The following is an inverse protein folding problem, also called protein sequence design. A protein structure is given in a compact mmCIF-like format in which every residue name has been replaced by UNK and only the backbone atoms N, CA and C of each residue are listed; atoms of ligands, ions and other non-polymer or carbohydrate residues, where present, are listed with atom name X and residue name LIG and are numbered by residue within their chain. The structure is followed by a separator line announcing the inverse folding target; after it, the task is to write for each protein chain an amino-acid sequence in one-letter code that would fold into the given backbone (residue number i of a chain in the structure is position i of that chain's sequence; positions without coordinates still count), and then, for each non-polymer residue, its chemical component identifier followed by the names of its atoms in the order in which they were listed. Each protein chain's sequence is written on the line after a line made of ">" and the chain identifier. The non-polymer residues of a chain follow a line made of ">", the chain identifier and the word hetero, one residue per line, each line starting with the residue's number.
data_IF_703323679266
#
_entry.id   IF_703323679266
#
_cell.length_a   1.000
_cell.length_b   1.000
_cell.length_c   1.000
_cell.angle_alpha   90.00
_cell.angle_beta   90.00
_cell.angle_gamma   90.00
#
_symmetry.space_group_name_H-M   'P 1'
#
loop_
_entity.id
_entity.type
_entity.pdbx_description
1 polymer ?
#
# COMPACT_ATOMS: atom_id res chain seq x y z
N UNK A 1 27.93 17.98 2.86
CA UNK A 1 26.98 18.28 1.77
C UNK A 1 25.97 19.25 2.28
N UNK A 2 25.55 19.55 3.44
CA UNK A 2 24.64 20.94 3.84
C UNK A 2 25.32 22.01 3.51
N UNK A 3 26.52 22.12 4.22
CA UNK A 3 27.07 23.39 3.64
C UNK A 3 27.13 23.32 1.99
N UNK A 4 27.51 22.29 1.16
CA UNK A 4 27.52 22.82 0.03
C UNK A 4 26.49 23.21 -0.63
N UNK A 5 24.59 22.87 0.13
CA UNK A 5 23.80 23.36 -0.11
C UNK A 5 23.39 25.18 0.19
N UNK A 6 24.05 24.99 1.72
CA UNK A 6 23.88 26.67 2.09
C UNK A 6 25.01 27.66 1.40
N UNK A 7 26.38 27.04 1.30
CA UNK A 7 27.18 28.06 0.46
C UNK A 7 26.40 28.16 -1.39
N UNK A 8 25.63 27.98 -1.74
CA UNK A 8 24.82 28.02 -2.71
C UNK A 8 23.85 29.02 -2.82
N UNK A 9 23.34 29.40 -1.74
CA UNK A 9 22.19 30.49 -1.21
C UNK A 9 22.54 31.59 -0.98
N UNK A 10 22.48 32.74 -1.40
CA UNK A 10 22.72 34.10 -0.95
C UNK A 10 22.54 34.03 0.77
N UNK A 11 23.14 34.93 1.68
CA UNK A 11 23.69 34.65 3.07
C UNK A 11 22.57 34.65 3.53
N UNK A 12 21.75 35.94 3.31
CA UNK A 12 20.23 36.08 3.69
C UNK A 12 19.64 34.90 4.03
N UNK A 13 19.53 33.64 3.11
CA UNK A 13 18.95 32.66 3.23
C UNK A 13 19.43 31.67 4.03
N UNK A 14 20.72 31.96 4.33
CA UNK A 14 21.67 31.03 4.98
C UNK A 14 21.13 30.97 6.20
N UNK A 15 21.42 32.07 6.61
CA UNK A 15 21.02 32.89 8.23
C UNK A 15 19.60 31.77 8.50
N UNK A 16 18.50 32.65 7.34
CA UNK A 16 17.57 31.87 8.01
C UNK A 16 17.06 30.13 7.89
N UNK A 17 18.36 29.50 6.97
CA UNK A 17 17.48 28.34 7.41
C UNK A 17 18.67 27.74 8.83
N UNK A 18 19.85 28.11 8.75
CA UNK A 18 20.35 27.76 10.00
C UNK A 18 19.60 28.12 11.56
N UNK A 19 19.00 29.47 11.07
CA UNK A 19 17.90 29.72 12.71
C UNK A 19 16.88 28.59 12.48
N UNK A 20 16.31 28.19 11.62
CA UNK A 20 15.58 27.30 11.96
C UNK A 20 16.01 25.98 12.27
N UNK A 21 17.34 25.21 11.82
CA UNK A 21 18.16 24.27 12.16
C UNK A 21 18.54 23.71 13.30
N UNK A 22 18.63 24.99 13.94
CA UNK A 22 19.27 25.06 15.53
C UNK A 22 18.71 24.70 16.75
N UNK A 23 17.24 24.94 16.72
CA UNK A 23 16.11 24.60 17.76
C UNK A 23 15.68 23.13 18.03
N UNK A 24 15.39 23.04 19.34
CA UNK A 24 14.73 22.18 19.29
C UNK A 24 13.40 21.76 19.45
N UNK A 25 13.02 21.35 18.51
CA UNK A 25 11.36 22.04 17.50
C UNK A 25 10.56 20.23 17.64
N UNK A 26 9.38 20.90 18.44
CA UNK A 26 8.29 20.10 17.66
C UNK A 26 8.27 19.79 16.55
N UNK A 27 7.11 18.05 16.41
CA UNK A 27 6.95 17.59 15.15
C UNK A 27 6.07 18.76 14.07
N UNK A 28 5.48 19.82 14.87
CA UNK A 28 4.40 20.75 14.42
C UNK A 28 5.59 21.99 13.73
N UNK A 29 6.64 22.40 14.60
CA UNK A 29 7.61 23.55 14.49
C UNK A 29 8.43 22.43 13.49
N UNK A 30 9.04 21.75 13.30
CA UNK A 30 9.65 21.12 12.30
C UNK A 30 9.00 21.17 10.70
N UNK A 31 7.77 21.25 10.40
CA UNK A 31 6.99 20.39 9.50
C UNK A 31 6.92 22.29 8.97
N UNK A 32 6.71 23.37 9.78
CA UNK A 32 6.23 24.74 9.47
C UNK A 32 7.99 24.98 9.20
N UNK A 33 8.97 25.28 9.95
CA UNK A 33 10.16 25.39 9.36
C UNK A 33 10.76 24.47 8.03
N UNK A 34 10.14 23.15 7.68
CA UNK A 34 10.33 22.73 6.77
C UNK A 34 9.74 23.41 5.14
N UNK A 35 8.53 23.78 5.83
CA UNK A 35 7.32 24.16 4.44
C UNK A 35 8.12 25.73 4.34
N UNK A 36 8.84 27.04 5.17
CA UNK A 36 9.33 27.58 5.26
C UNK A 36 10.91 27.52 4.23
N UNK A 37 11.30 26.87 4.97
CA UNK A 37 12.61 26.91 3.57
C UNK A 37 12.43 25.72 2.29
N UNK A 38 11.04 25.25 1.98
CA UNK A 38 10.89 24.91 0.35
C UNK A 38 10.10 26.05 -0.23
N UNK A 39 9.41 26.68 0.68
CA UNK A 39 9.20 28.35 -0.04
C UNK A 39 10.15 29.23 -0.44
N UNK A 40 11.64 29.34 0.68
CA UNK A 40 12.44 30.23 -0.09
C UNK A 40 13.47 29.62 -1.26
N UNK A 41 13.61 27.87 -1.31
CA UNK A 41 14.16 27.48 -2.06
C UNK A 41 13.21 27.17 -3.79
N UNK A 42 11.98 27.48 -3.65
CA UNK A 42 11.19 27.58 -4.67
C UNK A 42 11.65 29.02 -5.59
N UNK A 43 11.25 29.87 -4.61
CA UNK A 43 11.22 31.21 -4.70
C UNK A 43 12.90 31.67 -5.58
N UNK A 44 13.41 31.20 -5.13
CA UNK A 44 14.97 31.10 -5.76
C UNK A 44 15.40 30.56 -6.88
N UNK A 45 14.72 29.34 -7.09
CA UNK A 45 14.89 28.54 -8.13
C UNK A 45 14.44 29.43 -9.41
N UNK A 46 12.82 29.96 -9.12
CA UNK A 46 12.26 30.81 -10.15
C UNK A 46 13.20 32.36 -10.26
N UNK A 47 13.58 32.66 -9.86
CA UNK A 47 14.44 34.38 -9.72
C UNK A 47 16.00 33.93 -10.89
N UNK A 48 16.36 32.35 -10.72
CA UNK A 48 17.25 32.21 -11.43
C UNK A 48 17.57 31.61 -12.84
N UNK A 49 16.00 32.06 -13.51
CA UNK A 49 15.47 31.89 -14.70
C UNK A 49 16.24 32.93 -15.63
N UNK A 50 16.92 33.94 -14.98
CA UNK A 50 17.39 35.31 -15.88
C UNK A 50 18.04 34.98 -16.62
N UNK A 51 17.91 34.95 -18.45
CA UNK A 51 19.03 34.40 -19.35
C UNK A 51 20.29 34.86 -19.18
N UNK A 52 21.01 35.66 -18.33
CA UNK A 52 22.06 36.12 -18.79
C UNK A 52 23.42 35.38 -17.74
N UNK A 53 23.24 34.68 -17.19
CA UNK A 53 24.56 33.90 -16.11
C UNK A 53 24.17 32.30 -17.05
N UNK A 54 24.99 31.98 -18.21
CA UNK A 54 25.55 30.97 -18.45
C UNK A 54 26.72 30.10 -17.79
N UNK A 55 26.80 28.87 -17.17
CA UNK A 55 27.70 28.25 -16.40
C UNK A 55 27.33 28.13 -15.38
N UNK A 56 26.66 26.98 -14.64
CA UNK A 56 26.76 26.26 -13.90
C UNK A 56 25.17 25.98 -13.19
N UNK A 57 24.12 25.72 -14.35
CA UNK A 57 22.76 25.38 -13.72
C UNK A 57 22.05 24.64 -13.37
N UNK A 58 22.36 23.42 -14.31
CA UNK A 58 21.79 22.75 -14.47
C UNK A 58 22.14 21.20 -13.04
N UNK A 59 23.03 21.84 -12.54
CA UNK A 59 23.48 21.06 -11.49
C UNK A 59 22.49 21.49 -10.05
N UNK A 60 23.24 23.02 -10.01
CA UNK A 60 21.65 23.96 -9.29
C UNK A 60 20.05 23.66 -9.33
N UNK A 61 19.79 23.53 -10.54
CA UNK A 61 18.10 23.38 -10.97
C UNK A 61 17.84 22.22 -10.01
N UNK A 62 18.59 20.70 -10.17
CA UNK A 62 18.66 19.23 -9.48
C UNK A 62 18.75 19.37 -8.04
N UNK A 63 19.23 20.52 -7.51
CA UNK A 63 19.18 21.21 -5.90
C UNK A 63 18.44 21.90 -5.37
N UNK A 64 18.24 22.83 -6.13
CA UNK A 64 17.45 24.01 -5.97
C UNK A 64 15.56 23.76 -6.12
N UNK A 65 15.20 22.37 -6.88
CA UNK A 65 13.55 22.64 -7.06
C UNK A 65 13.02 22.04 -5.52
N UNK A 66 13.53 22.36 -4.49
CA UNK A 66 12.68 22.29 -2.83
C UNK A 66 11.87 21.19 -3.06
N UNK A 67 12.13 19.89 -3.51
CA UNK A 67 12.14 18.96 -3.26
C UNK A 67 12.24 18.16 -2.06
N UNK A 68 11.38 17.10 -1.29
CA UNK A 68 11.07 16.26 -0.61
C UNK A 68 12.41 15.68 0.38
N UNK A 69 13.57 15.72 -1.25
CA UNK A 69 15.15 14.74 -1.07
C UNK A 69 15.87 15.64 -0.35
N UNK A 70 15.74 17.32 -0.82
CA UNK A 70 16.82 18.25 -0.24
C UNK A 70 16.49 18.91 0.78
N UNK A 71 14.86 18.57 1.47
CA UNK A 71 14.42 19.61 2.66
C UNK A 71 14.51 18.32 3.44
N UNK A 72 14.84 16.87 3.44
CA UNK A 72 15.03 15.45 4.60
C UNK A 72 16.41 15.87 4.58
N UNK A 73 17.36 15.97 3.67
CA UNK A 73 19.04 15.78 3.73
C UNK A 73 19.09 17.56 4.41
N UNK A 74 18.54 18.26 4.67
CA UNK A 74 18.86 19.67 5.97
C UNK A 74 18.14 19.44 6.90
N UNK A 75 17.49 18.37 7.15
CA UNK A 75 17.04 18.36 8.53
C UNK A 75 17.28 17.11 9.14
N UNK A 76 18.34 16.55 8.19
CA UNK A 76 19.54 14.84 8.47
C UNK A 76 18.04 13.66 8.89
N UNK A 77 17.48 14.13 8.21
CA UNK A 77 16.15 13.01 8.07
C UNK A 77 15.72 11.78 6.76
N UNK A 78 15.71 10.60 6.45
CA UNK A 78 14.88 10.03 5.57
C UNK A 78 14.26 10.88 4.67
N UNK A 79 13.87 10.50 3.56
CA UNK A 79 13.32 11.50 2.71
C UNK A 79 11.35 10.73 2.67
N UNK A 80 11.63 9.51 3.06
CA UNK A 80 10.27 9.09 3.69
C UNK A 80 9.62 9.48 5.03
N UNK A 81 10.52 9.64 5.63
CA UNK A 81 9.76 10.64 7.26
C UNK A 81 9.53 11.84 7.08
N UNK A 82 10.19 12.92 6.22
CA UNK A 82 9.49 14.12 5.69
C UNK A 82 8.66 14.57 4.98
N UNK A 83 8.42 12.89 4.15
CA UNK A 83 6.81 13.23 3.11
C UNK A 83 6.02 12.15 4.08
N UNK A 84 6.14 11.65 5.29
CA UNK A 84 4.84 11.54 5.81
C UNK A 84 4.91 12.77 7.15
N UNK A 85 5.58 13.37 7.28
CA UNK A 85 5.23 14.28 8.44
C UNK A 85 4.26 15.39 7.31
N UNK A 86 5.12 15.95 6.25
CA UNK A 86 4.23 16.59 4.91
C UNK A 86 3.17 16.36 5.26
N UNK A 87 2.71 14.78 4.67
CA UNK A 87 1.14 14.08 4.44
C UNK A 87 0.67 14.56 5.70
N UNK A 88 1.03 13.86 6.81
CA UNK A 88 0.13 14.37 8.30
C UNK A 88 -0.24 15.98 8.42
N UNK A 89 0.63 16.98 8.28
CA UNK A 89 0.30 18.20 8.84
C UNK A 89 -0.72 18.73 7.61
N UNK A 90 -0.30 18.69 6.83
CA UNK A 90 -1.49 18.95 5.55
C UNK A 90 -2.68 18.40 6.00
N UNK A 91 -3.04 17.28 6.30
CA UNK A 91 -4.50 16.72 6.72
C UNK A 91 -4.87 17.31 8.28
N UNK A 92 -3.85 17.31 8.63
CA UNK A 92 -4.59 18.15 9.94
C UNK A 92 -4.29 19.55 9.98
N UNK A 93 -3.88 20.57 9.30
CA UNK A 93 -4.45 21.41 8.40
C UNK A 93 -5.79 21.66 7.93
N UNK A 94 -6.10 20.47 7.35
CA UNK A 94 -7.43 20.46 6.61
C UNK A 94 -9.06 20.86 7.51
N UNK A 95 -8.19 19.86 8.39
CA UNK A 95 -9.45 19.50 9.63
C UNK A 95 -8.91 19.90 11.04
N UNK A 96 -8.46 21.03 11.47
CA UNK A 96 -7.59 21.42 12.93
C UNK A 96 -8.66 20.70 14.27
N UNK A 97 -9.46 21.10 14.29
CA UNK A 97 -10.68 20.24 15.02
C UNK A 97 -10.32 19.16 15.33
N UNK A 98 -10.69 18.45 14.25
CA UNK A 98 -10.86 16.93 14.05
C UNK A 98 -9.79 16.41 14.94
N UNK A 99 -8.38 16.74 14.57
CA UNK A 99 -6.87 15.98 14.90
C UNK A 99 -6.23 17.04 15.57
N UNK A 100 -6.66 17.61 16.78
CA UNK A 100 -6.19 18.29 17.76
C UNK A 100 -5.39 17.66 18.75
N UNK A 101 -5.71 16.20 19.06
CA UNK A 101 -5.64 15.99 19.93
C UNK A 101 -4.62 14.76 19.57
N UNK A 102 -4.35 14.17 17.89
CA UNK A 102 -3.43 13.43 17.53
C UNK A 102 -1.92 14.67 17.23
N UNK A 103 -2.21 16.25 17.07
CA UNK A 103 -1.37 16.97 16.66
C UNK A 103 -0.62 17.27 18.02
N UNK A 104 -0.99 17.27 19.28
CA UNK A 104 -0.72 17.18 20.55
C UNK A 104 -0.27 16.05 21.00
N UNK A 105 -0.53 14.87 20.56
CA UNK A 105 0.32 13.71 20.86
C UNK A 105 1.82 13.27 20.10
N UNK A 106 1.51 14.34 18.83
CA UNK A 106 2.51 14.09 17.61
C UNK A 106 3.66 15.33 18.59
N UNK A 107 3.18 16.63 19.10
CA UNK A 107 4.64 17.48 19.43
C UNK A 107 4.78 17.35 20.97
N UNK A 108 4.27 16.47 21.95
CA UNK A 108 4.86 16.07 22.97
C UNK A 108 6.16 14.56 22.74
N UNK A 109 5.79 14.15 21.61
CA UNK A 109 6.40 13.09 21.20
C UNK A 109 5.66 11.87 21.74
N UNK A 110 4.22 11.30 21.69
CA UNK A 110 4.05 10.51 22.41
C UNK A 110 3.36 9.59 21.34
N UNK A 111 3.19 9.99 20.17
CA UNK A 111 3.05 9.21 18.87
C UNK A 111 3.98 9.76 17.88
N UNK A 112 4.60 8.86 16.98
CA UNK A 112 5.22 9.17 15.83
C UNK A 112 4.53 9.02 14.54
N UNK A 113 5.42 10.11 13.45
CA UNK A 113 5.19 10.41 12.56
C UNK A 113 4.58 8.81 11.63
N UNK A 114 4.80 7.91 11.55
CA UNK A 114 5.11 6.85 10.67
C UNK A 114 3.31 6.37 11.32
N UNK A 115 3.06 6.10 12.59
CA UNK A 115 1.93 5.59 13.00
C UNK A 115 0.85 6.79 12.41
N UNK A 116 0.97 8.14 12.58
CA UNK A 116 0.04 9.17 12.59
C UNK A 116 -0.22 9.46 10.80
N UNK A 117 0.81 8.88 10.12
CA UNK A 117 0.38 8.96 8.63
C UNK A 117 -0.41 7.63 8.42
N UNK A 118 0.10 6.72 8.70
CA UNK A 118 -0.93 4.73 8.59
C UNK A 118 -2.21 5.38 9.18
N UNK A 119 -2.60 6.02 10.02
CA UNK A 119 -3.80 6.43 11.03
C UNK A 119 -4.75 7.56 9.73
N UNK A 120 -4.10 8.43 9.60
CA UNK A 120 -4.81 10.06 8.47
C UNK A 120 -5.38 8.92 7.34
N UNK A 121 -4.06 7.82 6.39
CA UNK A 121 -4.41 7.66 5.27
C UNK A 121 -5.49 6.39 5.38
N UNK A 122 -5.76 5.68 6.71
CA UNK A 122 -6.80 4.63 6.89
C UNK A 122 -8.00 5.34 6.97
N UNK A 123 -7.91 6.62 7.74
CA UNK A 123 -9.27 7.29 7.22
C UNK A 123 -9.72 7.99 5.91
N UNK A 124 -9.00 8.26 5.26
CA UNK A 124 -8.91 8.51 3.92
C UNK A 124 -9.75 7.16 3.04
N UNK A 125 -8.71 5.95 3.49
CA UNK A 125 -9.32 5.51 2.55
C UNK A 125 -10.36 4.27 2.76
N UNK A 126 -11.22 4.84 4.43
CA UNK A 126 -12.00 4.56 4.56
C UNK A 126 -13.41 4.83 3.98
N UNK A 127 -13.01 6.48 3.88
CA UNK A 127 -14.05 7.21 3.05
C UNK A 127 -14.17 7.00 1.45
N UNK A 128 -13.12 6.60 0.60
CA UNK A 128 -13.05 6.08 -0.79
C UNK A 128 -14.50 5.58 -1.09
N UNK A 129 -15.34 5.75 -1.84
CA UNK A 129 -15.70 5.16 -2.77
C UNK A 129 -15.24 3.36 -2.93
N UNK A 130 -15.96 2.64 -2.96
CA UNK A 130 -15.52 0.68 -3.68
C UNK A 130 -15.69 1.56 -5.31
N UNK A 131 -14.97 0.96 -6.32
CA UNK A 131 -15.12 1.00 -7.53
C UNK A 131 -16.45 -0.11 -7.91
N UNK A 132 -17.39 0.11 -8.93
CA UNK A 132 -18.10 -1.18 -9.39
C UNK A 132 -17.77 -2.33 -9.71
N UNK A 133 -18.17 -3.07 -9.19
CA UNK A 133 -17.48 -4.57 -10.29
C UNK A 133 -17.65 -4.46 -11.67
N UNK A 134 -16.85 -5.51 -12.29
CA UNK A 134 -17.02 -5.27 -13.28
C UNK A 134 -18.05 -5.81 -13.90
N UNK A 135 -19.08 -5.44 -14.85
CA UNK A 135 -20.49 -5.81 -15.91
C UNK A 135 -20.18 -7.26 -16.50
N UNK A 136 -19.31 -7.57 -16.84
CA UNK A 136 -18.75 -8.52 -18.09
C UNK A 136 -18.33 -9.76 -16.53
N UNK A 137 -19.18 -11.08 -17.12
CA UNK A 137 -18.65 -12.16 -16.76
C UNK A 137 -17.06 -12.90 -16.54
N UNK A 138 -16.67 -13.58 -15.48
CA UNK A 138 -15.30 -14.02 -15.51
C UNK A 138 -15.69 -15.65 -15.32
N UNK A 139 -14.92 -16.50 -15.74
CA UNK A 139 -14.64 -18.06 -15.27
C UNK A 139 -13.93 -18.40 -13.98
N UNK A 140 -12.82 -17.39 -13.94
CA UNK A 140 -12.29 -17.57 -12.30
C UNK A 140 -11.88 -16.35 -11.77
N UNK A 141 -12.12 -15.89 -10.76
CA UNK A 141 -11.70 -15.05 -9.77
C UNK A 141 -10.89 -15.34 -8.72
N UNK A 142 -10.05 -14.15 -8.54
CA UNK A 142 -8.78 -14.41 -7.99
C UNK A 142 -8.55 -13.37 -6.84
N UNK A 143 -9.46 -13.53 -5.46
CA UNK A 143 -9.47 -12.61 -4.40
C UNK A 143 -8.91 -12.77 -2.99
N UNK A 144 -8.28 -11.53 -2.93
CA UNK A 144 -7.62 -11.48 -1.68
C UNK A 144 -8.47 -10.08 -0.56
N UNK A 145 -9.24 -10.42 -0.30
CA UNK A 145 -10.01 -9.68 0.77
C UNK A 145 -10.04 -9.10 1.84
N UNK A 146 -9.62 -7.59 1.62
CA UNK A 146 -9.52 -6.84 2.70
C UNK A 146 -9.86 -6.78 4.14
N UNK A 147 -9.39 -8.05 4.76
CA UNK A 147 -10.11 -8.62 6.13
C UNK A 147 -9.89 -7.41 6.87
N UNK A 148 -10.67 -7.19 7.57
CA UNK A 148 -10.72 -6.55 9.51
C UNK A 148 -10.26 -7.39 10.13
N UNK A 149 -9.20 -7.12 11.01
CA UNK A 149 -8.49 -7.93 12.08
C UNK A 149 -8.61 -6.96 13.70
N UNK A 150 -9.11 -7.93 14.74
CA UNK A 150 -9.42 -7.80 15.55
C UNK A 150 -8.11 -6.69 16.71
N UNK A 151 -6.98 -6.92 16.36
CA UNK A 151 -6.22 -6.49 16.97
C UNK A 151 -4.87 -6.68 15.87
N UNK A 152 -4.82 -5.55 15.60
CA UNK A 152 -3.42 -4.47 15.36
C UNK A 152 -2.54 -3.77 16.42
N UNK A 153 -1.23 -4.11 16.67
CA UNK A 153 -0.73 -3.74 17.69
C UNK A 153 0.16 -2.12 16.85
N UNK A 154 0.38 -2.36 15.79
CA UNK A 154 0.60 -1.40 14.96
C UNK A 154 -0.07 -0.38 13.82
N UNK A 155 -1.60 -0.54 14.43
CA UNK A 155 -2.75 0.18 14.12
C UNK A 155 -3.23 -0.42 12.29
N UNK A 156 -2.62 -1.23 12.13
CA UNK A 156 -3.38 -2.47 11.15
C UNK A 156 -3.36 -1.73 9.97
N UNK A 157 -3.57 -2.21 8.73
CA UNK A 157 -3.11 -1.93 7.29
C UNK A 157 -3.24 -0.62 6.84
N UNK A 158 -2.86 0.19 5.04
CA UNK A 158 -2.65 1.30 5.00
C UNK A 158 -3.98 1.45 4.07
N UNK A 159 -5.30 0.52 3.89
CA UNK A 159 -6.33 0.48 3.29
C UNK A 159 -7.39 0.00 4.19
N UNK A 160 -8.61 0.28 3.19
CA UNK A 160 -10.00 -0.07 4.23
C UNK A 160 -10.18 -1.44 4.30
N UNK A 161 -10.09 -1.85 5.23
CA UNK A 161 -10.20 -3.04 5.86
C UNK A 161 -12.13 -3.70 6.62
N UNK A 162 -12.59 -4.54 6.09
CA UNK A 162 -14.03 -4.63 5.98
C UNK A 162 -14.31 -6.14 6.73
N UNK A 163 -15.60 -6.08 7.75
CA UNK A 163 -15.80 -6.96 8.16
C UNK A 163 -16.84 -8.14 7.10
N UNK A 164 -16.72 -9.29 7.78
CA UNK A 164 -17.69 -10.36 6.84
C UNK A 164 -18.77 -9.64 6.43
N UNK A 165 -19.59 -8.99 7.63
CA UNK A 165 -20.92 -8.30 6.77
C UNK A 165 -20.70 -7.20 5.83
N UNK A 166 -19.79 -6.52 6.61
CA UNK A 166 -19.74 -5.33 4.96
C UNK A 166 -18.99 -5.72 3.65
N UNK A 167 -18.43 -7.51 3.76
CA UNK A 167 -18.12 -7.78 2.34
C UNK A 167 -18.97 -8.21 2.01
N UNK A 168 -20.30 -9.18 2.35
CA UNK A 168 -21.35 -9.24 1.70
C UNK A 168 -22.16 -8.46 1.72
N UNK A 169 -22.30 -6.57 2.34
CA UNK A 169 -23.26 -5.69 1.45
C UNK A 169 -22.42 -5.39 0.90
N UNK A 170 -21.03 -5.13 0.76
CA UNK A 170 -20.55 -4.55 -0.60
C UNK A 170 -20.26 -4.71 -1.82
N UNK A 171 -20.22 -6.28 -1.49
CA UNK A 171 -20.26 -7.35 -2.73
C UNK A 171 -21.70 -8.47 -2.83
N UNK A 172 -22.77 -8.35 -2.68
CA UNK A 172 -23.89 -9.03 -2.37
C UNK A 172 -23.59 -10.46 -3.54
N UNK A 173 -23.06 -10.58 -4.87
CA UNK A 173 -22.30 -11.34 -6.03
C UNK A 173 -21.25 -10.79 -6.07
N UNK A 174 -20.89 -11.86 -7.12
CA UNK A 174 -19.65 -11.81 -7.16
C UNK A 174 -19.67 -12.23 -9.04
N UNK A 175 -18.96 -11.17 -9.68
CA UNK A 175 -18.83 -11.11 -11.58
C UNK A 175 -18.67 -12.92 -12.11
N UNK A 176 -18.85 -13.82 -11.52
CA UNK A 176 -18.78 -15.04 -11.39
C UNK A 176 -19.75 -16.03 -12.73
N UNK A 177 -19.43 -16.63 -14.01
CA UNK A 177 -19.88 -17.09 -14.57
C UNK A 177 -21.15 -18.59 -14.01
N UNK A 178 -21.84 -18.53 -14.67
CA UNK A 178 -22.75 -20.21 -14.30
C UNK A 178 -21.76 -21.04 -13.77
N UNK A 179 -20.53 -21.51 -14.70
CA UNK A 179 -19.67 -22.32 -13.94
C UNK A 179 -18.35 -21.77 -14.08
N UNK A 180 -17.96 -21.51 -12.81
CA UNK A 180 -16.55 -20.42 -12.65
C UNK A 180 -15.83 -20.98 -11.39
N UNK A 181 -14.71 -20.73 -10.89
CA UNK A 181 -14.25 -21.11 -10.13
C UNK A 181 -13.66 -19.63 -9.43
N UNK A 182 -13.34 -19.75 -7.90
CA UNK A 182 -13.24 -18.39 -7.27
C UNK A 182 -11.89 -19.15 -6.10
N UNK A 183 -10.32 -17.93 -6.48
CA UNK A 183 -9.42 -18.73 -5.45
C UNK A 183 -9.54 -17.15 -4.58
N UNK A 184 -9.94 -17.89 -3.52
CA UNK A 184 -9.69 -16.51 -1.87
C UNK A 184 -8.53 -17.29 -1.20
N UNK A 185 -8.11 -16.24 -1.23
CA UNK A 185 -7.43 -15.82 0.01
C UNK A 185 -7.76 -15.69 1.42
N UNK A 186 -7.72 -16.88 2.45
CA UNK A 186 -7.63 -16.66 3.74
C UNK A 186 -6.29 -16.83 4.75
N UNK A 187 -5.81 -16.11 5.63
CA UNK A 187 -5.42 -16.27 6.33
C UNK A 187 -6.03 -17.48 7.83
N UNK A 188 -5.04 -18.00 8.53
CA UNK A 188 -5.87 -19.03 9.14
C UNK A 188 -6.45 -18.36 10.38
N UNK A 189 -6.89 -16.98 10.96
CA UNK A 189 -7.58 -16.34 12.21
C UNK A 189 -8.73 -16.02 11.20
N UNK A 190 -8.86 -15.76 9.68
CA UNK A 190 -10.08 -15.40 8.78
C UNK A 190 -10.53 -16.37 7.76
N UNK A 191 -10.18 -18.16 8.28
CA UNK A 191 -10.56 -19.45 7.53
C UNK A 191 -12.14 -19.13 7.63
N UNK A 192 -12.60 -19.61 8.93
CA UNK A 192 -13.93 -19.19 9.01
C UNK A 192 -14.81 -18.56 8.26
N UNK A 193 -14.27 -16.84 8.37
CA UNK A 193 -14.77 -16.27 7.78
C UNK A 193 -15.11 -16.53 6.19
N UNK A 194 -14.29 -16.67 5.71
CA UNK A 194 -13.62 -16.94 4.38
C UNK A 194 -14.80 -17.87 3.75
N UNK A 195 -14.79 -19.45 4.69
CA UNK A 195 -15.98 -20.61 4.37
C UNK A 195 -17.09 -19.96 4.46
N UNK A 196 -17.63 -18.94 5.25
CA UNK A 196 -18.88 -19.04 5.47
C UNK A 196 -19.59 -17.43 4.11
N UNK A 197 -18.28 -17.01 3.56
CA UNK A 197 -18.43 -16.12 2.29
C UNK A 197 -18.19 -17.11 1.55
N UNK A 198 -17.41 -18.03 1.37
CA UNK A 198 -17.63 -19.13 0.15
C UNK A 198 -19.27 -19.45 -0.12
N UNK A 199 -19.86 -20.40 1.33
CA UNK A 199 -21.42 -20.89 1.14
C UNK A 199 -21.92 -19.67 0.63
N UNK A 200 -22.09 -17.90 1.05
CA UNK A 200 -23.19 -16.77 1.00
C UNK A 200 -22.67 -16.55 -0.72
N UNK A 201 -21.84 -17.23 -1.34
CA UNK A 201 -21.30 -16.54 -2.74
C UNK A 201 -22.41 -18.19 -3.46
N UNK A 202 -22.49 -19.44 -2.84
CA UNK A 202 -22.81 -20.57 -2.99
C UNK A 202 -21.63 -21.16 -3.88
N UNK A 203 -20.67 -21.36 -3.75
CA UNK A 203 -19.40 -21.69 -3.75
C UNK A 203 -19.44 -23.26 -3.29
N UNK A 204 -19.00 -24.38 -3.80
CA UNK A 204 -18.81 -25.50 -3.16
C UNK A 204 -17.20 -25.80 -2.93
N UNK A 205 -16.32 -25.58 -2.04
CA UNK A 205 -15.35 -25.75 -1.23
C UNK A 205 -14.72 -27.18 -1.86
N UNK A 206 -13.60 -26.98 -2.55
CA UNK A 206 -12.41 -28.27 -3.26
C UNK A 206 -11.56 -28.64 -2.41
N UNK A 207 -10.81 -27.68 -2.49
CA UNK A 207 -9.35 -28.09 -1.85
C UNK A 207 -8.54 -26.38 -1.69
N UNK A 208 -7.53 -26.61 -0.75
CA UNK A 208 -6.63 -25.33 -1.30
C UNK A 208 -5.44 -25.85 -1.49
N UNK A 209 -4.62 -24.04 -1.79
CA UNK A 209 -3.21 -23.97 -1.63
C UNK A 209 -3.05 -23.54 -0.48
N UNK A 210 -1.90 -24.37 0.39
CA UNK A 210 -0.94 -23.57 1.50
C UNK A 210 0.06 -22.95 0.52
N UNK A 211 0.42 -21.07 0.73
CA UNK A 211 1.60 -20.69 0.80
C UNK A 211 2.16 -20.55 2.33
N UNK A 212 3.41 -21.15 2.00
CA UNK A 212 4.23 -20.99 2.62
C UNK A 212 4.84 -20.04 2.79
N UNK A 213 5.10 -19.08 3.61
CA UNK A 213 6.11 -18.01 3.77
C UNK A 213 7.66 -18.05 4.03
N UNK A 214 8.43 -17.99 3.10
CA UNK A 214 9.64 -17.57 2.79
C UNK A 214 10.95 -16.45 3.18
N UNK A 215 12.21 -16.70 3.92
CA UNK A 215 12.98 -15.45 3.44
C UNK A 215 14.43 -15.96 3.20
N UNK A 216 14.99 -15.67 2.21
CA UNK A 216 16.51 -16.23 2.73
C UNK A 216 16.76 -17.98 2.69
N UNK A 217 15.51 -18.91 2.29
CA UNK A 217 15.41 -20.44 2.25
C UNK A 217 15.15 -20.71 4.03
N UNK A 218 14.75 -19.62 4.52
CA UNK A 218 14.17 -20.28 6.12
C UNK A 218 12.38 -20.10 5.85
N UNK A 219 11.67 -20.70 6.48
CA UNK A 219 10.73 -20.19 7.55
C UNK A 219 10.58 -18.68 7.78
N UNK A 220 9.32 -17.58 6.82
CA UNK A 220 9.42 -16.35 7.81
C UNK A 220 7.73 -16.34 8.53
N UNK A 221 8.26 -16.91 9.93
CA UNK A 221 6.81 -16.75 10.45
C UNK A 221 6.58 -15.38 10.74
N UNK A 222 5.50 -15.31 11.00
CA UNK A 222 4.89 -13.72 11.44
C UNK A 222 4.41 -13.92 13.03
N UNK A 223 3.38 -12.80 13.79
CA UNK A 223 2.85 -12.65 14.95
C UNK A 223 2.01 -13.42 15.29
N UNK A 224 1.72 -13.90 16.44
CA UNK A 224 0.21 -14.67 16.48
C UNK A 224 0.71 -15.16 18.33
N UNK A 225 -0.71 -15.50 18.77
CA UNK A 225 -0.86 -15.50 20.00
C UNK A 225 -0.66 -16.95 20.47
N UNK A 226 -1.63 -17.81 19.83
CA UNK A 226 -1.03 -19.25 20.10
C UNK A 226 -0.12 -20.01 19.20
N UNK A 227 0.64 -19.54 18.09
CA UNK A 227 1.31 -20.10 17.38
C UNK A 227 1.70 -18.94 16.21
N UNK A 228 3.02 -19.09 16.00
CA UNK A 228 3.14 -18.02 15.02
C UNK A 228 2.83 -18.63 13.60
N UNK A 229 2.54 -17.64 12.59
CA UNK A 229 2.11 -18.17 11.44
C UNK A 229 3.09 -17.53 10.63
N UNK A 230 3.27 -19.05 9.56
CA UNK A 230 3.69 -19.11 8.54
C UNK A 230 3.60 -19.68 7.33
N UNK A 231 2.48 -19.57 7.21
CA UNK A 231 1.54 -19.80 5.95
C UNK A 231 0.30 -19.04 5.77
N UNK A 232 -0.69 -19.09 4.59
CA UNK A 232 -1.84 -18.68 4.13
C UNK A 232 -2.23 -19.90 3.15
N UNK A 233 -3.69 -19.44 3.15
CA UNK A 233 -4.16 -20.65 2.37
C UNK A 233 -4.64 -19.61 1.25
N UNK A 234 -4.56 -19.82 -0.13
CA UNK A 234 -5.58 -20.36 -1.14
C UNK A 234 -6.91 -20.75 -1.49
N UNK A 235 -7.58 -20.60 -0.99
CA UNK A 235 -9.16 -21.85 -1.20
C UNK A 235 -9.49 -22.05 -2.65
N UNK A 236 -10.30 -22.66 -2.95
CA UNK A 236 -10.40 -23.41 -4.06
C UNK A 236 -12.43 -23.46 -3.76
N UNK A 237 -12.88 -22.70 -4.20
CA UNK A 237 -14.49 -23.01 -4.30
C UNK A 237 -14.99 -22.83 -5.71
N UNK A 238 -15.67 -23.34 -5.94
CA UNK A 238 -16.66 -23.89 -7.46
C UNK A 238 -18.09 -23.47 -7.53
N UNK A 239 -18.60 -23.26 -8.38
CA UNK A 239 -19.95 -23.05 -8.75
C UNK A 239 -20.22 -23.73 -10.70
N UNK A 240 -21.55 -24.41 -10.58
CA UNK A 240 -21.92 -25.07 -11.12
C UNK A 240 -20.25 -26.44 -11.52
N UNK A 241 -20.43 -26.60 -12.77
CA UNK A 241 -19.10 -28.08 -13.22
C UNK A 241 -18.42 -26.86 -14.16
N UNK A 242 -16.94 -26.09 -13.85
CA UNK A 242 -16.02 -25.90 -14.48
C UNK A 242 -14.96 -26.71 -14.70
N UNK A 243 -15.00 -26.48 -15.52
CA UNK A 243 -13.95 -27.88 -16.00
C UNK A 243 -12.24 -27.48 -15.32
N UNK A 244 -12.19 -28.77 -14.59
CA UNK A 244 -10.60 -28.92 -13.71
C UNK A 244 -9.05 -29.21 -14.78
N UNK A 245 -8.39 -28.65 -13.96
CA UNK A 245 -6.83 -28.69 -14.70
C UNK A 245 -6.49 -29.92 -15.72
N UNK A 246 -5.67 -29.79 -16.28
CA UNK A 246 -5.04 -30.84 -16.51
C UNK A 246 -4.34 -32.20 -15.60
N UNK A 247 -4.17 -33.19 -15.52
CA UNK A 247 -3.02 -34.03 -15.09
C UNK A 247 -1.79 -33.39 -14.46
N UNK A 248 -1.43 -33.50 -15.75
CA UNK A 248 0.50 -33.10 -16.38
C UNK A 248 0.13 -31.72 -15.49
N UNK A 249 -0.72 -29.99 -15.80
CA UNK A 249 -0.41 -29.73 -14.94
C UNK A 249 -0.77 -28.93 -13.34
N UNK A 250 -1.22 -30.34 -12.98
CA UNK A 250 -1.61 -30.16 -11.77
C UNK A 250 -0.10 -29.84 -10.84
N UNK A 251 0.12 -29.06 -9.84
CA UNK A 251 0.86 -28.43 -8.90
C UNK A 251 0.85 -29.17 -7.43
N UNK A 252 1.60 -30.04 -6.53
CA UNK A 252 1.39 -29.96 -4.84
C UNK A 252 0.96 -28.94 -4.58
N UNK A 253 -0.11 -28.84 -3.48
CA UNK A 253 -0.52 -28.21 -2.87
C UNK A 253 -0.37 -27.04 -1.62
N UNK A 254 1.14 -27.38 -1.91
CA UNK A 254 2.06 -26.13 -0.84
C UNK A 254 2.90 -25.64 -2.04
N UNK A 255 3.20 -24.58 -1.65
CA UNK A 255 3.74 -23.50 -2.67
C UNK A 255 4.73 -22.52 -1.65
N UNK A 256 5.95 -22.70 -1.59
CA UNK A 256 7.18 -21.96 -0.67
C UNK A 256 7.92 -20.77 -1.34
N UNK A 257 7.25 -19.43 -0.93
CA UNK A 257 7.74 -18.38 -1.74
C UNK A 257 7.73 -17.34 -0.58
N UNK A 258 8.59 -16.30 -1.26
CA UNK A 258 9.27 -15.46 -0.57
C UNK A 258 8.02 -14.34 -0.59
N UNK A 259 6.98 -13.49 0.34
CA UNK A 259 6.02 -11.90 0.44
C UNK A 259 6.76 -11.21 -0.67
N UNK A 260 6.10 -10.48 -1.83
CA UNK A 260 6.78 -9.38 -2.23
C UNK A 260 6.55 -8.12 -1.84
N UNK A 261 5.83 -8.26 -0.84
CA UNK A 261 6.02 -6.76 0.56
C UNK A 261 5.18 -6.77 1.71
N UNK A 262 4.61 -5.96 2.11
CA UNK A 262 3.59 -5.88 2.96
C UNK A 262 1.85 -6.45 2.32
N UNK A 263 1.21 -7.40 2.63
CA UNK A 263 -0.30 -7.83 2.36
C UNK A 263 0.20 -7.93 0.86
N UNK A 264 1.01 -8.45 0.08
CA UNK A 264 1.15 -8.36 -1.33
C UNK A 264 1.34 -10.09 -1.60
N UNK A 265 0.84 -10.57 -2.12
CA UNK A 265 0.80 -12.13 -2.84
C UNK A 265 1.36 -12.36 -3.24
N UNK A 266 2.70 -13.35 -3.84
CA UNK A 266 3.79 -13.80 -4.86
C UNK A 266 3.39 -13.99 -6.18
N UNK A 267 3.94 -13.41 -6.80
CA UNK A 267 3.57 -13.13 -8.66
C UNK A 267 3.55 -14.78 -8.88
N UNK A 268 4.13 -15.72 -8.20
CA UNK A 268 4.32 -16.92 -8.51
C UNK A 268 2.79 -17.84 -8.72
N UNK A 269 1.84 -17.07 -8.14
CA UNK A 269 0.55 -17.17 -7.96
C UNK A 269 -0.40 -17.41 -9.42
N UNK A 270 0.04 -15.78 -9.89
CA UNK A 270 -0.33 -15.83 -10.74
C UNK A 270 -0.08 -16.74 -12.04
N UNK A 271 0.95 -16.88 -11.84
CA UNK A 271 2.22 -18.40 -13.22
C UNK A 271 0.80 -19.30 -13.16
N UNK A 272 1.29 -19.76 -11.80
CA UNK A 272 0.40 -21.00 -11.23
C UNK A 272 -0.95 -21.19 -12.04
N UNK A 273 -2.22 -19.84 -11.27
CA UNK A 273 -2.55 -20.11 -12.27
C UNK A 273 -3.14 -19.80 -13.48
N UNK A 274 -2.51 -19.10 -14.07
CA UNK A 274 -2.25 -19.41 -15.78
C UNK A 274 -1.94 -20.57 -16.12
N UNK A 275 -0.90 -21.30 -15.75
CA UNK A 275 -0.49 -22.76 -16.19
C UNK A 275 -2.13 -23.78 -15.70
N UNK A 276 -2.63 -23.57 -14.40
CA UNK A 276 -3.47 -24.21 -14.34
C UNK A 276 -4.96 -23.96 -15.25
N UNK A 277 -5.10 -22.81 -15.41
CA UNK A 277 -5.91 -22.50 -16.36
C UNK A 277 -5.87 -21.25 -17.58
N UNK A 278 -5.30 -22.22 -18.50
CA UNK A 278 -4.63 -21.26 -19.41
C UNK A 278 -5.53 -20.36 -20.58
N UNK A 279 -6.78 -20.84 -20.94
CA UNK A 279 -7.61 -20.10 -22.13
C UNK A 279 -9.06 -19.37 -20.82
N UNK A 280 -8.39 -19.38 -19.40
CA UNK A 280 -9.75 -18.66 -19.21
C UNK A 280 -9.73 -17.35 -18.55
N UNK A 281 -10.99 -16.78 -19.22
CA UNK A 281 -11.01 -15.36 -18.58
C UNK A 281 -11.17 -15.12 -16.93
N UNK A 282 -10.21 -14.15 -16.69
CA UNK A 282 -9.80 -14.18 -14.64
C UNK A 282 -10.15 -12.70 -15.12
N UNK A 283 -10.30 -12.09 -13.31
CA UNK A 283 -10.61 -11.37 -12.77
C UNK A 283 -9.47 -11.40 -11.35
N UNK A 284 -8.68 -10.54 -11.28
CA UNK A 284 -8.07 -10.15 -9.94
C UNK A 284 -8.70 -9.32 -9.59
N UNK A 285 -9.32 -9.35 -7.99
CA UNK A 285 -9.94 -8.58 -7.50
C UNK A 285 -9.05 -8.23 -6.12
N UNK A 286 -9.39 -6.53 -5.63
CA UNK A 286 -8.43 -5.94 -4.60
C UNK A 286 -7.08 -5.96 -5.08
N UNK A 287 -6.68 -5.40 -6.53
CA UNK A 287 -5.65 -5.46 -7.24
C UNK A 287 -4.77 -4.35 -6.76
N UNK A 288 -3.74 -3.98 -6.95
CA UNK A 288 -2.88 -3.05 -6.68
C UNK A 288 -1.69 -2.63 -6.97
N UNK A 289 -1.51 -1.33 -7.33
CA UNK A 289 -0.14 -0.69 -8.20
C UNK A 289 -0.54 -1.53 -9.67
N UNK A 290 0.77 -1.39 -10.16
CA UNK A 290 0.88 -1.40 -11.78
C UNK A 290 1.01 -2.45 -12.22
N UNK A 291 0.23 -2.95 -13.44
CA UNK A 291 0.16 -4.73 -13.89
C UNK A 291 1.63 -4.86 -14.30
N UNK A 292 1.82 -5.97 -13.74
CA UNK A 292 3.39 -6.84 -13.87
C UNK A 292 3.23 -7.43 -14.91
N UNK A 293 4.58 -7.45 -15.44
CA UNK A 293 4.19 -8.24 -16.76
C UNK A 293 4.42 -9.97 -17.02
N UNK A 294 4.40 -10.49 -15.93
CA UNK A 294 3.27 -11.88 -15.34
C UNK A 294 1.99 -12.35 -15.86
N UNK A 295 1.45 -11.07 -16.04
CA UNK A 295 -0.16 -11.18 -16.60
C UNK A 295 -0.35 -11.52 -17.73
N UNK A 296 -1.02 -12.09 -18.26
CA UNK A 296 -1.31 -12.53 -19.49
C UNK A 296 -2.27 -11.44 -19.99
N UNK A 297 -3.15 -11.52 -21.07
CA UNK A 297 -4.04 -10.51 -21.47
C UNK A 297 -5.60 -11.20 -21.14
N UNK A 298 -5.48 -12.21 -20.46
CA UNK A 298 -6.62 -13.15 -19.66
C UNK A 298 -7.32 -12.25 -18.75
N UNK A 299 -6.36 -11.22 -17.71
CA UNK A 299 -6.70 -10.77 -16.46
C UNK A 299 -7.03 -9.48 -17.08
N UNK A 300 -8.48 -9.39 -15.97
CA UNK A 300 -8.79 -8.03 -15.70
C UNK A 300 -8.48 -7.93 -14.66
N UNK A 301 -7.75 -6.51 -13.92
CA UNK A 301 -7.73 -6.09 -12.66
C UNK A 301 -8.75 -5.00 -11.99
N UNK A 302 -9.16 -5.31 -10.83
CA UNK A 302 -10.13 -4.45 -9.92
C UNK A 302 -9.80 -4.50 -8.81
N UNK A 303 -10.01 -2.90 -8.03
CA UNK A 303 -9.42 -2.72 -6.88
C UNK A 303 -8.93 -0.81 -7.46
N UNK A 304 -9.19 -0.50 -5.57
CA UNK A 304 -9.12 1.36 -5.63
C UNK A 304 -7.68 1.34 -5.70
N UNK A 305 -7.14 0.82 -5.49
CA UNK A 305 -5.06 1.19 -5.96
C UNK A 305 -4.99 0.57 -7.07
N UNK A 306 -5.75 0.59 -8.12
CA UNK A 306 -5.36 -0.46 -9.55
C UNK A 306 -4.52 0.88 -10.10
N UNK A 307 -3.25 0.76 -10.93
CA UNK A 307 -2.85 1.90 -11.75
C UNK A 307 -2.77 1.30 -13.13
N UNK A 308 -3.26 2.15 -13.75
CA UNK A 308 -3.47 1.78 -15.55
C UNK A 308 -1.89 1.82 -15.98
#
# INVERSE_FOLDING_TARGET
>A
MIDDILKKLPKVFQIEIIENLQKNLTQSEIYKAQKKIQKILRKYSQQGKRTDLETSSKNLEKVLHGTVETIAKLFHESHEKTRQRQYVFERIAKNPKKHSELKKRLDSGKTKISYAHDMLQREENKEKPIPPLPKEEFHLIYVDFAWEYFVSLSGGPPYKTMTLEEIKKEFPGLPLAKNGIVLMWATNPKLKEAMDLMEFYGLEYKTNIAWVKMKNGKLKPTTGFYLRGAHELLLIGVKGTPGVPFESDRIPSVVFAEPTGHSSKPLVFIEIIQKLFPRTKKLEMFARGKKDSVYDSSWTRYGDQVED
#
